data_IF_866529395228
#
_entry.id   IF_866529395228
#
_cell.length_a   1.000
_cell.length_b   1.000
_cell.length_c   1.000
_cell.angle_alpha   90.00
_cell.angle_beta   90.00
_cell.angle_gamma   90.00
#
_symmetry.space_group_name_H-M   'P 1'
#
loop_
_entity.id
_entity.type
_entity.pdbx_description
1 polymer ?
#
# COMPACT_ATOMS: atom_id res chain seq x y z
N UNK A 1 12.97 3.55 -5.01
CA UNK A 1 12.40 2.79 -5.15
C UNK A 1 10.68 2.55 -3.62
N UNK A 2 9.66 2.60 -4.27
CA UNK A 2 8.66 2.47 -3.21
C UNK A 2 7.98 1.15 -2.85
N UNK A 3 7.47 2.02 -1.30
CA UNK A 3 7.25 0.87 0.10
C UNK A 3 5.96 0.70 0.40
N UNK A 4 5.23 0.20 1.02
CA UNK A 4 3.98 0.38 1.56
C UNK A 4 4.06 -0.41 2.52
N UNK A 5 3.32 -0.34 3.58
CA UNK A 5 2.55 -1.52 4.58
C UNK A 5 1.41 -1.28 4.55
N UNK A 6 0.79 -2.45 4.98
CA UNK A 6 -0.47 -2.77 5.38
C UNK A 6 -0.80 -1.15 5.96
N UNK A 7 -1.82 -1.03 5.64
CA UNK A 7 -2.95 0.29 6.90
C UNK A 7 -3.68 -0.35 8.17
N UNK A 8 -4.14 -1.52 8.17
CA UNK A 8 -4.53 -2.29 8.81
C UNK A 8 -3.79 -2.56 10.24
N UNK A 9 -3.70 -2.00 11.20
CA UNK A 9 -3.08 -2.70 12.70
C UNK A 9 -3.25 -4.05 12.40
N UNK A 10 -2.07 -4.65 12.66
CA UNK A 10 -1.93 -6.15 12.85
C UNK A 10 -1.42 -6.60 11.96
N UNK A 11 -1.75 -6.04 10.85
CA UNK A 11 -1.32 -6.59 9.39
C UNK A 11 0.16 -6.43 9.15
N UNK A 12 0.86 -7.45 8.81
CA UNK A 12 2.68 -7.73 8.67
C UNK A 12 2.46 -7.53 6.72
N UNK A 13 1.74 -7.32 6.23
CA UNK A 13 1.33 -6.88 4.90
C UNK A 13 2.23 -6.07 4.14
N UNK A 14 3.10 -6.24 2.92
CA UNK A 14 4.05 -5.09 2.86
C UNK A 14 4.71 -5.30 1.16
N UNK A 15 4.53 -4.31 0.43
CA UNK A 15 4.71 -4.43 -1.19
C UNK A 15 5.50 -3.32 -1.28
N UNK A 16 6.89 -3.47 -2.40
CA UNK A 16 7.41 -2.54 -3.27
C UNK A 16 7.16 -2.43 -4.67
N UNK A 17 7.22 -1.51 -5.18
CA UNK A 17 6.90 -1.46 -6.37
C UNK A 17 7.83 0.22 -7.20
N UNK A 18 7.79 0.24 -8.21
CA UNK A 18 8.67 1.48 -9.15
C UNK A 18 7.36 2.72 -8.98
N UNK A 19 5.79 1.93 -8.94
CA UNK A 19 4.95 2.94 -9.72
C UNK A 19 4.24 2.71 -8.44
N UNK A 20 3.72 4.16 -8.24
CA UNK A 20 2.63 4.31 -7.26
C UNK A 20 1.11 3.23 -7.41
N UNK A 21 0.91 3.82 -8.57
CA UNK A 21 -0.04 2.80 -9.17
C UNK A 21 0.00 1.56 -9.19
N UNK A 22 1.07 0.53 -8.90
CA UNK A 22 0.92 -0.81 -9.06
C UNK A 22 0.75 -1.42 -7.53
N UNK A 23 1.50 -0.09 -6.70
CA UNK A 23 1.23 -0.13 -4.72
C UNK A 23 -0.21 -0.35 -4.78
N UNK A 24 -0.59 0.99 -5.02
CA UNK A 24 -1.93 0.87 -4.72
C UNK A 24 -3.02 -0.54 -5.14
N UNK A 25 -2.47 -0.66 -6.81
CA UNK A 25 -3.52 -2.07 -6.79
C UNK A 25 -3.73 -3.37 -6.05
N UNK A 26 -2.14 -3.52 -5.39
CA UNK A 26 -1.72 -4.70 -4.84
C UNK A 26 -2.74 -4.22 -3.13
N UNK A 27 -2.05 -3.32 -3.04
CA UNK A 27 -2.72 -2.83 -1.79
C UNK A 27 -4.14 -2.98 -1.58
N UNK A 28 -4.53 -2.27 -2.47
CA UNK A 28 -6.49 -2.85 -2.58
C UNK A 28 -7.03 -4.51 -3.09
N UNK A 29 -5.79 -5.33 -3.52
CA UNK A 29 -6.43 -6.47 -4.22
C UNK A 29 -5.98 -7.13 -2.18
N UNK A 30 -5.51 -6.91 -1.70
CA UNK A 30 -4.84 -7.36 -0.52
C UNK A 30 -6.02 -7.15 0.73
N UNK A 31 -6.48 -5.64 0.47
CA UNK A 31 -7.97 -4.81 1.77
C UNK A 31 -8.90 -6.39 1.20
N UNK A 32 -9.47 -6.64 -0.33
CA UNK A 32 -10.19 -7.24 -0.20
C UNK A 32 -9.82 -8.82 0.15
N UNK A 33 -9.01 -9.37 -0.23
CA UNK A 33 -8.43 -10.71 -0.33
C UNK A 33 -8.19 -11.03 1.18
N UNK A 34 -7.66 -10.24 1.81
CA UNK A 34 -7.27 -10.13 3.65
C UNK A 34 -8.18 -9.93 4.73
N UNK A 35 -8.77 -8.61 4.54
CA UNK A 35 -9.50 -7.70 4.84
C UNK A 35 -10.73 -8.30 5.03
N UNK A 36 -10.78 -8.68 3.97
CA UNK A 36 -12.89 -8.65 3.20
C UNK A 36 -13.40 -7.44 2.64
N UNK A 37 -12.21 -6.54 2.42
CA UNK A 37 -13.19 -5.49 2.40
C UNK A 37 -13.65 -4.94 0.74
N UNK A 38 -14.95 -5.23 0.51
CA UNK A 38 -15.90 -5.13 -0.22
C UNK A 38 -16.15 -3.99 -1.44
N UNK A 39 -15.42 -3.09 -0.74
CA UNK A 39 -15.63 -1.93 -1.22
C UNK A 39 -14.59 -1.02 -1.22
N UNK A 40 -13.74 -0.19 -1.70
CA UNK A 40 -12.70 0.25 -1.76
C UNK A 40 -12.80 1.59 -2.36
N UNK A 41 -13.26 2.09 -1.28
CA UNK A 41 -13.04 3.85 -1.16
C UNK A 41 -12.28 4.93 -1.90
N UNK A 42 -12.81 5.79 -2.82
CA UNK A 42 -11.57 6.99 -3.20
C UNK A 42 -10.59 7.49 -1.83
N UNK A 43 -11.25 7.55 -0.39
CA UNK A 43 -10.37 8.05 0.34
C UNK A 43 -9.64 7.05 0.96
N UNK A 44 -9.77 5.60 0.67
CA UNK A 44 -9.15 4.86 1.44
C UNK A 44 -7.79 4.83 0.19
N UNK A 45 -7.75 4.69 -1.22
CA UNK A 45 -6.74 4.94 -2.25
C UNK A 45 -5.99 6.03 -1.79
N UNK A 46 -6.26 7.16 -0.76
CA UNK A 46 -5.62 7.97 -0.59
C UNK A 46 -4.94 7.97 0.42
N UNK A 47 -5.65 7.36 1.25
CA UNK A 47 -4.75 6.86 2.39
C UNK A 47 -3.66 5.70 2.57
N UNK A 48 -4.07 5.00 1.11
CA UNK A 48 -2.93 4.26 0.66
C UNK A 48 -1.73 4.79 0.05
N UNK A 49 -2.23 6.17 -0.63
CA UNK A 49 -1.27 6.41 -1.69
C UNK A 49 -0.16 7.82 -0.87
N UNK A 50 -0.93 8.24 0.66
CA UNK A 50 -0.48 9.08 1.25
C UNK A 50 1.14 8.27 2.85
N UNK A 51 0.53 6.69 2.91
CA UNK A 51 1.69 5.88 3.62
C UNK A 51 2.55 5.12 2.32
N UNK A 52 2.58 5.32 1.12
CA UNK A 52 3.66 5.50 0.15
C UNK A 52 4.75 5.78 0.67
N UNK A 53 5.79 5.19 0.79
CA UNK A 53 7.36 5.83 1.03
C UNK A 53 8.37 5.84 -0.37
N UNK A 54 8.88 6.44 -0.20
CA UNK A 54 9.97 6.71 -1.34
C UNK A 54 11.39 5.92 -0.44
N UNK A 55 11.67 4.41 -0.52
CA UNK A 55 13.11 4.07 -0.11
C UNK A 55 13.86 5.37 -1.19
N UNK A 56 14.15 6.56 -0.65
CA UNK A 56 15.09 6.87 -0.82
C UNK A 56 16.64 6.60 -0.75
N UNK A 57 17.39 5.87 -1.39
CA UNK A 57 18.42 4.80 -1.32
C UNK A 57 19.04 5.86 -0.53
N UNK A 58 19.06 5.32 1.21
CA UNK A 58 20.24 5.74 2.38
C UNK A 58 21.17 5.27 1.64
N UNK A 59 21.79 6.54 0.96
CA UNK A 59 23.46 6.51 0.42
C UNK A 59 24.55 6.62 1.51
N UNK A 60 24.96 6.06 1.82
CA UNK A 60 26.68 5.54 2.58
C UNK A 60 27.59 4.88 1.60
#
# INVERSE_FOLDING_TARGET
MKHYECLVPGCSWKTHAEEDAEIVRRASDHLRSAHGETTIRPSMIEQIKARIGDEEKASA
#
